data_IF_386758650767
#
_entry.id   IF_386758650767
#
_cell.length_a   1.000
_cell.length_b   1.000
_cell.length_c   1.000
_cell.angle_alpha   90.00
_cell.angle_beta   90.00
_cell.angle_gamma   90.00
#
_symmetry.space_group_name_H-M   'P 1'
#
loop_
_entity.id
_entity.type
_entity.pdbx_description
1 polymer ?
#
# COMPACT_ATOMS: atom_id res chain seq x y z
N UNK A 1 -1.23 -30.63 -0.92
CA UNK A 1 -0.12 -29.29 -0.33
C UNK A 1 -1.05 -28.04 -0.22
N UNK A 2 -1.35 -27.51 1.04
CA UNK A 2 -2.55 -26.01 0.75
C UNK A 2 -1.46 -24.74 0.78
N UNK A 3 -1.78 -24.37 -0.37
CA UNK A 3 -1.19 -23.18 -0.87
C UNK A 3 -0.76 -22.07 0.73
N UNK A 4 -0.10 -22.02 0.91
CA UNK A 4 -0.04 -20.55 1.72
C UNK A 4 -0.63 -19.40 1.36
N UNK A 5 -1.24 -18.56 2.54
CA UNK A 5 -1.73 -17.24 2.56
C UNK A 5 -0.44 -16.26 1.95
N UNK A 6 -1.13 -15.11 1.61
CA UNK A 6 -0.11 -13.96 0.78
C UNK A 6 0.60 -13.79 1.95
N UNK A 7 0.80 -13.53 3.10
CA UNK A 7 1.78 -12.74 4.38
C UNK A 7 2.64 -14.08 4.14
N UNK A 8 2.36 -15.49 4.74
CA UNK A 8 3.75 -16.55 4.27
C UNK A 8 4.61 -16.33 3.42
N UNK A 9 4.17 -16.37 2.23
CA UNK A 9 4.58 -16.19 1.20
C UNK A 9 5.47 -14.89 0.79
N UNK A 10 5.18 -13.99 1.02
CA UNK A 10 6.11 -12.60 0.97
C UNK A 10 6.46 -11.70 2.44
N UNK A 11 6.55 -12.60 3.19
CA UNK A 11 6.77 -11.68 4.75
C UNK A 11 8.53 -11.74 4.50
N UNK A 12 9.15 -13.30 3.83
CA UNK A 12 10.31 -13.54 3.68
C UNK A 12 11.34 -12.38 2.91
N UNK A 13 10.38 -11.73 1.64
CA UNK A 13 10.85 -10.57 0.89
C UNK A 13 10.96 -9.62 1.10
N UNK A 14 9.93 -9.11 2.61
CA UNK A 14 9.95 -8.23 3.27
C UNK A 14 11.03 -8.05 4.35
N UNK A 15 11.46 -9.52 4.65
CA UNK A 15 11.76 -9.54 5.94
C UNK A 15 13.64 -9.02 5.64
N UNK A 16 13.98 -9.35 3.85
CA UNK A 16 15.34 -9.32 3.39
C UNK A 16 15.49 -8.41 3.15
N UNK A 17 14.49 -7.05 2.63
CA UNK A 17 14.79 -5.48 3.06
C UNK A 17 14.36 -4.82 4.30
N UNK A 18 14.66 -5.42 5.47
CA UNK A 18 14.58 -4.97 6.47
C UNK A 18 13.01 -4.23 7.00
N UNK A 19 11.72 -5.30 6.75
CA UNK A 19 10.89 -4.54 6.58
C UNK A 19 9.97 -5.77 7.67
N UNK A 20 9.56 -5.26 8.99
CA UNK A 20 9.09 -6.37 9.85
C UNK A 20 7.53 -6.21 9.16
N UNK A 21 7.20 -7.43 9.38
CA UNK A 21 5.13 -7.34 8.79
C UNK A 21 4.76 -8.19 9.74
N UNK A 22 3.38 -7.90 9.34
CA UNK A 22 2.26 -8.57 10.87
C UNK A 22 0.89 -9.16 9.91
N UNK A 23 0.48 -9.90 10.14
CA UNK A 23 -0.90 -10.05 9.57
C UNK A 23 -2.29 -9.10 10.00
N UNK A 24 -2.84 -8.87 8.94
CA UNK A 24 -3.86 -7.78 9.40
C UNK A 24 -5.76 -8.73 8.82
N UNK A 25 -6.28 -8.29 9.76
CA UNK A 25 -7.78 -8.98 9.30
C UNK A 25 -8.10 -7.81 7.96
N UNK A 26 -9.22 -8.05 7.62
CA UNK A 26 -10.37 -7.73 6.60
C UNK A 26 -10.59 -6.49 6.26
N UNK A 27 -10.64 -5.93 7.83
CA UNK A 27 -11.25 -4.30 7.54
C UNK A 27 -9.70 -3.64 7.89
N UNK A 28 -8.42 -4.08 7.50
CA UNK A 28 -7.47 -3.47 7.64
C UNK A 28 -6.38 -3.23 9.13
N UNK A 29 -7.21 -4.01 10.01
CA UNK A 29 -6.38 -3.88 11.57
C UNK A 29 -5.37 -4.85 11.91
N UNK A 30 -4.44 -4.20 12.41
CA UNK A 30 -3.60 -5.76 12.56
C UNK A 30 -4.44 -6.71 13.54
N UNK A 31 -3.63 -7.83 12.86
CA UNK A 31 -4.31 -9.14 13.46
C UNK A 31 -3.50 -9.38 15.22
N UNK A 32 -2.63 -8.90 15.32
CA UNK A 32 -1.78 -9.43 16.74
C UNK A 32 -1.70 -7.83 17.54
N UNK A 33 -1.97 -8.11 18.64
CA UNK A 33 -1.22 -6.89 19.91
C UNK A 33 -0.02 -7.15 19.78
N UNK A 34 0.68 -5.87 19.68
CA UNK A 34 1.84 -5.20 20.05
C UNK A 34 2.59 -4.93 18.73
N UNK A 35 2.15 -5.00 17.19
CA UNK A 35 2.40 -4.99 16.05
C UNK A 35 3.26 -4.14 15.82
N UNK A 36 3.45 -2.38 16.30
CA UNK A 36 4.22 -1.90 16.48
C UNK A 36 5.51 -2.07 16.54
N UNK A 37 5.77 -3.11 17.85
CA UNK A 37 7.22 -3.82 18.25
C UNK A 37 7.92 -5.02 17.42
N UNK A 38 6.43 -5.22 16.71
CA UNK A 38 7.48 -6.69 15.67
C UNK A 38 8.71 -6.08 15.01
N UNK A 39 9.83 -7.01 15.59
CA UNK A 39 10.74 -7.04 14.28
C UNK A 39 10.94 -8.13 13.77
N UNK A 40 12.34 -8.11 12.55
CA UNK A 40 12.12 -9.20 11.80
C UNK A 40 11.95 -10.59 12.27
N UNK A 41 12.93 -10.76 13.61
CA UNK A 41 12.32 -12.34 14.02
C UNK A 41 11.07 -12.53 14.39
N UNK A 42 9.89 -11.63 15.20
CA UNK A 42 8.42 -11.64 15.24
C UNK A 42 7.85 -11.91 14.04
N UNK A 43 8.54 -10.61 13.04
CA UNK A 43 7.85 -11.19 11.46
C UNK A 43 7.45 -12.73 10.83
N UNK A 44 8.66 -12.98 11.19
CA UNK A 44 8.49 -14.48 10.84
C UNK A 44 8.48 -15.23 11.38
N UNK A 45 8.37 -15.58 12.77
CA UNK A 45 7.91 -16.15 14.01
C UNK A 45 6.17 -15.91 13.43
N UNK A 46 5.62 -14.68 13.64
CA UNK A 46 4.11 -14.80 13.19
C UNK A 46 3.51 -15.11 11.68
N UNK A 47 4.20 -15.44 10.75
CA UNK A 47 4.08 -15.78 9.26
C UNK A 47 3.94 -17.42 9.50
N UNK A 48 4.60 -17.87 10.37
CA UNK A 48 4.22 -19.25 10.52
C UNK A 48 2.75 -19.44 11.26
N UNK A 49 2.83 -18.48 12.38
CA UNK A 49 2.00 -18.65 13.38
C UNK A 49 0.17 -18.33 12.48
N UNK A 50 0.46 -17.42 11.44
CA UNK A 50 -0.90 -16.88 10.93
C UNK A 50 -0.17 -17.24 9.23
N UNK A 51 -0.35 -18.92 8.68
CA UNK A 51 -0.11 -19.28 7.58
C UNK A 51 -1.08 -18.84 6.42
N UNK A 52 -2.63 -18.40 6.34
CA UNK A 52 -3.17 -18.48 5.80
C UNK A 52 -3.73 -17.43 5.63
N UNK A 53 -2.84 -16.18 6.32
CA UNK A 53 -3.18 -15.10 6.20
C UNK A 53 -3.17 -14.33 4.68
N UNK A 54 -4.58 -13.68 4.58
CA UNK A 54 -4.43 -13.23 2.64
C UNK A 54 -3.73 -11.63 2.66
N UNK A 55 -3.49 -10.99 4.00
CA UNK A 55 -2.83 -9.66 4.13
C UNK A 55 -2.43 -9.52 5.22
N UNK A 56 -0.90 -8.60 4.48
CA UNK A 56 -0.40 -8.39 6.01
C UNK A 56 0.01 -6.48 5.86
N UNK A 57 0.36 -6.20 6.92
CA UNK A 57 1.42 -4.59 7.04
C UNK A 57 2.42 -4.85 7.33
N UNK A 58 2.96 -3.58 7.72
CA UNK A 58 4.36 -2.64 8.33
C UNK A 58 4.14 -1.73 9.03
N UNK A 59 4.55 -1.47 10.14
CA UNK A 59 4.50 0.03 10.52
C UNK A 59 5.74 0.62 9.92
N UNK A 60 4.85 2.06 9.66
CA UNK A 60 5.70 2.83 8.64
C UNK A 60 6.64 3.56 10.24
N UNK A 61 7.84 4.25 9.67
CA UNK A 61 8.69 4.72 10.37
C UNK A 61 10.45 4.30 10.85
N UNK A 62 10.83 4.81 11.84
CA UNK A 62 11.90 4.20 12.26
C UNK A 62 12.56 2.49 11.95
N UNK A 63 11.15 1.63 12.16
CA UNK A 63 11.43 0.52 12.26
C UNK A 63 11.01 -0.31 10.86
N UNK A 64 10.77 0.28 10.18
CA UNK A 64 10.67 -0.15 8.79
C UNK A 64 11.70 0.55 7.96
N UNK A 65 11.70 1.81 8.24
CA UNK A 65 12.68 2.62 7.64
C UNK A 65 12.18 3.06 6.59
N UNK A 66 10.62 3.21 6.38
CA UNK A 66 9.78 3.61 5.29
C UNK A 66 8.83 4.77 5.84
N UNK A 67 8.76 5.77 4.86
CA UNK A 67 7.39 6.36 4.67
C UNK A 67 6.94 6.76 3.85
N UNK A 68 5.26 6.72 3.98
CA UNK A 68 4.32 6.48 3.00
C UNK A 68 4.22 7.64 2.72
N UNK A 69 3.64 8.29 1.52
CA UNK A 69 2.41 9.41 0.77
C UNK A 69 1.54 8.67 0.43
N UNK A 70 0.64 8.44 1.39
CA UNK A 70 -1.14 8.14 1.37
C UNK A 70 -1.67 8.80 0.33
N UNK A 71 -2.19 8.32 -0.86
CA UNK A 71 -2.95 9.52 -1.90
C UNK A 71 -3.93 8.48 -1.78
N UNK A 72 -4.98 9.31 -0.89
CA UNK A 72 -6.54 8.38 -1.18
C UNK A 72 -7.74 9.05 -2.16
N UNK A 73 -6.77 9.37 -3.75
CA UNK A 73 -7.44 9.10 -5.20
C UNK A 73 -7.41 8.16 -6.03
N UNK A 74 -8.45 8.16 -7.08
CA UNK A 74 -7.64 6.82 -8.11
C UNK A 74 -7.29 7.92 -9.06
N UNK A 75 -7.58 9.21 -9.03
CA UNK A 75 -7.16 10.04 -10.41
C UNK A 75 -5.18 10.75 -10.11
N UNK A 76 -4.46 9.93 -11.28
CA UNK A 76 -3.21 9.84 -11.31
C UNK A 76 -2.99 11.38 -11.01
N UNK A 77 -3.71 12.62 -11.31
CA UNK A 77 -3.16 13.93 -11.13
C UNK A 77 -2.98 14.27 -9.62
N UNK A 78 -3.62 13.69 -8.61
CA UNK A 78 -3.70 13.61 -7.30
C UNK A 78 -1.73 13.03 -6.89
N UNK A 79 -1.95 12.30 -7.37
CA UNK A 79 -0.82 11.38 -7.20
C UNK A 79 0.64 12.16 -7.87
N UNK A 80 0.24 12.86 -8.76
CA UNK A 80 1.52 13.78 -9.64
C UNK A 80 1.51 15.13 -9.36
N UNK A 81 0.47 15.32 -8.64
CA UNK A 81 0.60 16.88 -7.83
C UNK A 81 1.08 16.33 -6.64
N UNK A 82 1.33 15.41 -5.81
CA UNK A 82 1.71 15.00 -4.39
C UNK A 82 3.14 14.83 -4.59
N UNK A 83 3.81 14.49 -5.81
CA UNK A 83 5.32 13.45 -5.79
C UNK A 83 5.77 15.02 -6.62
N UNK A 84 4.57 16.11 -6.83
CA UNK A 84 5.51 17.30 -7.36
C UNK A 84 6.09 18.32 -5.83
N UNK A 85 4.99 18.24 -5.00
CA UNK A 85 5.06 19.17 -3.60
C UNK A 85 6.34 17.69 -2.33
N UNK A 86 6.32 16.79 -2.79
CA UNK A 86 6.82 15.87 -1.50
C UNK A 86 8.11 14.83 -2.16
N UNK A 87 8.62 15.00 -3.41
CA UNK A 87 9.50 14.50 -4.30
C UNK A 87 9.09 13.24 -4.72
N UNK A 88 9.81 12.79 -5.84
CA UNK A 88 9.65 11.76 -6.26
C UNK A 88 9.69 10.64 -5.76
N UNK A 89 9.87 9.50 -5.91
CA UNK A 89 10.47 7.99 -5.34
C UNK A 89 9.84 6.86 -7.01
N UNK A 90 10.52 6.12 -7.19
CA UNK A 90 10.28 5.13 -8.24
C UNK A 90 9.10 4.18 -7.60
N UNK A 91 9.10 3.80 -6.26
CA UNK A 91 8.33 2.98 -5.97
C UNK A 91 6.60 3.50 -5.47
N UNK A 92 6.23 2.92 -6.54
CA UNK A 92 4.72 3.52 -6.33
C UNK A 92 4.48 2.04 -6.49
N UNK A 93 2.97 1.91 -5.34
CA UNK A 93 2.13 0.45 -5.03
C UNK A 93 0.70 1.42 -5.33
N UNK A 94 -0.91 0.55 -5.78
CA UNK A 94 -1.73 0.91 -6.02
C UNK A 94 -2.56 0.16 -4.66
N UNK A 95 -3.40 1.07 -4.22
CA UNK A 95 -3.91 0.29 -2.71
C UNK A 95 -5.26 -0.26 -3.71
N UNK A 96 -5.82 -0.87 -2.71
CA UNK A 96 -7.29 -1.79 -3.20
C UNK A 96 -8.18 -0.60 -3.34
N UNK A 97 -8.04 0.27 -2.24
CA UNK A 97 -9.49 1.19 -2.60
C UNK A 97 -9.19 2.19 -3.80
N UNK A 98 -8.01 1.68 -4.41
CA UNK A 98 -8.10 2.40 -5.61
C UNK A 98 -6.87 3.76 -5.77
N UNK A 99 -6.74 4.08 -4.53
CA UNK A 99 -5.23 4.79 -4.47
C UNK A 99 -4.05 4.66 -4.84
N UNK A 100 -3.09 5.46 -3.71
CA UNK A 100 -1.81 5.24 -4.44
C UNK A 100 -0.88 5.41 -3.13
N UNK A 101 0.03 4.67 -2.83
CA UNK A 101 1.18 4.66 -1.93
C UNK A 101 2.60 4.88 -2.57
N UNK A 102 3.16 6.08 -2.71
CA UNK A 102 4.63 6.25 -3.07
C UNK A 102 5.56 5.90 -1.69
N UNK A 103 6.41 5.23 -1.96
CA UNK A 103 7.48 4.80 -0.95
C UNK A 103 8.24 5.96 -0.82
N UNK A 104 8.97 6.63 0.32
CA UNK A 104 10.00 7.22 0.51
C UNK A 104 11.08 6.50 2.08
N UNK A 105 12.32 6.38 1.58
CA UNK A 105 13.04 6.39 2.66
C UNK A 105 12.45 7.36 3.88
N UNK A 106 12.08 6.62 5.23
CA UNK A 106 11.97 7.18 6.41
C UNK A 106 13.21 8.26 6.81
N UNK A 107 12.76 9.31 7.35
CA UNK A 107 13.98 10.91 7.41
C UNK A 107 13.85 11.37 8.86
N UNK A 108 12.30 10.97 9.64
CA UNK A 108 12.32 11.48 10.89
C UNK A 108 10.88 11.91 10.83
N UNK A 109 10.38 11.79 9.81
CA UNK A 109 8.95 12.02 9.74
C UNK A 109 8.04 11.43 10.57
N UNK A 110 6.91 12.56 11.19
CA UNK A 110 5.85 11.82 11.83
C UNK A 110 4.86 11.24 10.85
N UNK A 111 3.99 11.02 11.96
CA UNK A 111 2.27 11.03 10.87
C UNK A 111 1.35 11.84 10.80
N UNK A 112 1.46 12.61 9.71
CA UNK A 112 0.70 13.61 9.71
C UNK A 112 -0.39 13.15 8.54
N UNK A 113 -1.85 13.59 9.08
CA UNK A 113 -3.04 13.43 8.11
C UNK A 113 -3.67 14.82 7.71
N UNK A 114 -3.62 14.60 6.77
CA UNK A 114 -4.47 16.05 5.66
C UNK A 114 -3.31 16.99 5.91
N UNK A 115 -1.87 16.68 5.76
CA UNK A 115 -1.46 17.98 5.93
C UNK A 115 -1.49 19.03 5.11
N UNK A 116 -2.60 19.05 3.34
CA UNK A 116 -3.17 20.12 2.87
C UNK A 116 -4.50 19.44 3.08
N UNK A 117 -5.26 20.54 3.80
CA UNK A 117 -7.11 20.05 3.36
C UNK A 117 -7.84 19.63 2.46
N UNK A 118 -7.00 20.48 1.43
CA UNK A 118 -7.92 20.18 0.22
C UNK A 118 -7.34 19.07 -0.66
N UNK A 119 -6.28 18.54 -0.55
CA UNK A 119 -5.31 17.10 -1.17
C UNK A 119 -6.39 16.14 -0.16
N UNK A 120 -6.27 14.95 -1.37
CA UNK A 120 -6.54 13.74 -0.67
C UNK A 120 -5.35 12.84 -0.11
N UNK A 121 -4.65 13.18 0.88
CA UNK A 121 -3.36 12.72 1.16
C UNK A 121 -2.70 12.87 2.42
N UNK A 122 -1.86 11.95 3.00
CA UNK A 122 -1.52 11.91 4.10
C UNK A 122 -0.54 11.37 4.03
N UNK A 123 0.68 11.46 4.91
CA UNK A 123 2.44 11.39 5.38
C UNK A 123 1.86 10.10 6.49
N UNK A 124 2.62 8.79 6.04
CA UNK A 124 2.78 7.99 7.05
C UNK A 124 4.07 7.59 7.57
N UNK A 125 4.92 9.09 8.10
CA UNK A 125 6.03 8.19 8.92
C UNK A 125 5.74 7.37 10.18
N UNK A 126 4.66 7.26 10.54
CA UNK A 126 4.45 6.41 11.86
C UNK A 126 2.92 5.56 11.35
N UNK A 127 2.66 5.03 12.09
CA UNK A 127 0.94 4.22 12.09
C UNK A 127 1.82 2.99 11.43
N UNK A 128 0.35 2.33 10.68
CA UNK A 128 0.32 1.25 9.89
C UNK A 128 -0.41 1.04 8.61
N UNK A 129 0.42 0.73 7.54
CA UNK A 129 0.13 0.28 6.27
C UNK A 129 0.23 -0.99 5.84
N UNK A 130 -0.56 -1.51 4.72
CA UNK A 130 -1.56 -2.74 4.02
C UNK A 130 -0.39 -2.17 2.77
N UNK A 131 0.56 -3.88 3.38
CA UNK A 131 1.79 -4.03 2.56
C UNK A 131 1.15 -5.30 1.13
N UNK A 132 1.62 -4.20 -0.31
CA UNK A 132 1.05 -5.24 -1.56
C UNK A 132 1.88 -6.45 -1.15
N UNK A 133 1.57 -7.78 -2.28
CA UNK A 133 0.10 -7.20 -2.94
C UNK A 133 -0.82 -8.37 -1.63
N UNK A 134 -1.12 -7.70 -0.63
CA UNK A 134 -2.23 -7.52 0.18
C UNK A 134 -3.43 -7.58 -0.64
N UNK A 135 -4.14 -8.61 -0.83
CA UNK A 135 -5.62 -8.93 -1.22
C UNK A 135 -6.90 -8.17 -0.43
N UNK A 136 -6.84 -6.85 -0.31
CA UNK A 136 -7.78 -6.52 0.61
C UNK A 136 -9.60 -6.83 0.08
N UNK A 137 -9.54 -7.86 0.65
CA UNK A 137 -11.12 -8.08 0.51
C UNK A 137 -12.35 -7.13 0.89
N UNK A 138 -12.42 -6.58 -0.60
CA UNK A 138 -13.62 -5.69 -0.92
C UNK A 138 -14.86 -6.22 -0.03
N UNK A 139 -15.61 -5.84 0.85
CA UNK A 139 -16.72 -6.19 1.22
C UNK A 139 -17.75 -5.85 0.10
N UNK A 140 -18.46 -6.83 0.04
CA UNK A 140 -18.95 -7.13 -1.37
C UNK A 140 -19.92 -6.05 -0.72
N UNK A 141 -19.98 -4.97 -2.15
CA UNK A 141 -20.65 -3.62 -2.38
C UNK A 141 -22.17 -4.57 -2.55
N UNK A 142 -23.07 -4.62 -1.60
CA UNK A 142 -24.73 -4.78 -2.14
C UNK A 142 -24.81 -3.99 -3.50
N UNK A 143 -24.88 -4.87 -4.72
CA UNK A 143 -25.51 -4.47 -6.22
C UNK A 143 -26.28 -2.99 -6.25
N UNK A 144 -25.97 -1.78 -6.38
CA UNK A 144 -26.41 -1.01 -6.75
C UNK A 144 -26.08 -1.16 -8.28
N UNK A 145 -27.87 -1.14 -9.06
CA UNK A 145 -28.14 -0.81 -10.20
C UNK A 145 -27.66 0.32 -11.34
N UNK A 146 -26.81 -0.14 -12.00
CA UNK A 146 -26.82 0.33 -13.19
C UNK A 146 -27.73 1.36 -13.70
N UNK A 147 -28.06 2.12 -13.60
CA UNK A 147 -28.96 3.27 -14.31
C UNK A 147 -27.78 4.43 -15.79
N UNK A 148 -28.19 3.57 -16.72
CA UNK A 148 -27.64 4.14 -17.85
C UNK A 148 -28.54 5.89 -18.05
N UNK A 149 -27.34 6.65 -18.33
CA UNK A 149 -27.90 8.17 -18.72
C UNK A 149 -26.79 8.68 -19.61
N UNK A 150 -27.08 8.85 -20.64
CA UNK A 150 -26.42 9.74 -21.61
C UNK A 150 -25.11 10.02 -22.21
N UNK A 151 -24.72 9.86 -23.65
CA UNK A 151 -23.83 10.21 -24.18
C UNK A 151 -23.76 11.72 -24.25
N UNK A 152 -22.51 11.99 -23.95
CA UNK A 152 -21.77 13.64 -24.78
C UNK A 152 -20.30 13.19 -24.84
N UNK A 153 -20.56 13.92 -26.64
CA UNK A 153 -18.72 13.82 -26.84
C UNK A 153 -18.25 15.21 -26.75
N UNK A 154 -16.77 14.57 -26.17
CA UNK A 154 -15.54 15.62 -25.81
C UNK A 154 -14.40 15.18 -26.15
N UNK A 155 -13.62 15.91 -27.38
CA UNK A 155 -12.31 15.50 -27.74
C UNK A 155 -11.05 15.06 -27.07
N UNK A 156 -10.95 13.85 -27.51
CA UNK A 156 -9.88 13.00 -27.32
C UNK A 156 -7.99 13.89 -27.96
N UNK A 157 -7.46 14.18 -26.45
CA UNK A 157 -5.99 14.60 -26.76
C UNK A 157 -5.22 13.15 -26.70
N UNK A 158 -4.38 12.60 -27.50
CA UNK A 158 -3.69 11.41 -27.63
C UNK A 158 -2.59 11.59 -26.39
N UNK A 159 -2.62 11.02 -25.56
CA UNK A 159 -2.11 10.86 -24.39
C UNK A 159 -1.13 9.59 -24.64
N UNK A 160 0.48 9.44 -24.51
CA UNK A 160 0.67 8.09 -24.91
C UNK A 160 0.73 7.47 -23.81
N UNK A 161 0.23 5.71 -24.14
CA UNK A 161 -0.31 5.09 -23.12
C UNK A 161 1.26 4.13 -23.18
N UNK A 162 1.93 4.14 -21.65
CA UNK A 162 2.67 3.45 -21.22
C UNK A 162 1.77 2.72 -20.77
N UNK A 163 1.86 1.35 -21.56
CA UNK A 163 0.62 0.06 -20.92
C UNK A 163 2.29 -0.51 -19.79
N UNK A 164 1.36 -0.27 -18.39
CA UNK A 164 1.64 -0.86 -17.43
C UNK A 164 0.52 -2.16 -16.92
N UNK A 165 1.42 -3.35 -18.02
CA UNK A 165 1.46 -4.38 -18.14
C UNK A 165 0.88 -5.09 -16.22
N UNK A 166 -0.12 -5.97 -16.19
CA UNK A 166 -0.98 -5.75 -15.18
C UNK A 166 -0.05 -7.43 -14.60
N UNK A 167 1.26 -7.24 -14.46
CA UNK A 167 2.32 -7.77 -13.34
C UNK A 167 2.85 -7.16 -12.15
N UNK A 168 2.25 -8.22 -11.15
CA UNK A 168 2.85 -7.93 -9.65
C UNK A 168 4.01 -7.71 -9.48
N UNK A 169 5.16 -7.25 -10.14
CA UNK A 169 6.54 -7.25 -10.13
C UNK A 169 6.66 -6.32 -9.46
N UNK A 170 6.47 -6.41 -7.98
CA UNK A 170 6.86 -5.74 -6.78
C UNK A 170 8.69 -5.49 -6.78
N UNK A 171 9.42 -5.16 -7.54
CA UNK A 171 10.58 -4.78 -7.97
C UNK A 171 10.97 -3.59 -6.49
N UNK A 172 11.16 -4.60 -5.22
CA UNK A 172 11.71 -4.22 -4.20
C UNK A 172 13.15 -3.62 -4.78
N UNK A 173 13.24 -2.46 -4.57
CA UNK A 173 14.42 -1.86 -4.58
C UNK A 173 15.73 -2.54 -4.55
N UNK A 174 17.20 -2.43 -4.85
CA UNK A 174 18.11 -2.41 -4.92
C UNK A 174 18.67 -1.01 -4.91
N UNK A 175 19.14 -0.94 -2.88
CA UNK A 175 19.24 0.58 -2.52
C UNK A 175 20.77 -0.06 -2.50
N UNK A 176 22.00 0.65 -3.25
CA UNK A 176 22.99 0.84 -2.67
C UNK A 176 22.86 2.19 -2.16
#
# INVERSE_FOLDING_TARGET
MSKGGIFSAWQPAYAAHGIPTFPVTAEKKPATRGYLRTGLRGSTELARKFPHADAFGFACGPRSKVTLLDVDSADERALADALSIYGRTPLISRTASGGYHAWFRYNGEGRLIRPAPDKPLDILGGGVAVAPPSTALSSRSTSARARTVGKRSGRRVPVERTELRDRTDVRLLGVR
#
